data_IF_310186161364
#
_entry.id   IF_310186161364
#
_cell.length_a   1.000
_cell.length_b   1.000
_cell.length_c   1.000
_cell.angle_alpha   90.00
_cell.angle_beta   90.00
_cell.angle_gamma   90.00
#
_symmetry.space_group_name_H-M   'P 1'
#
loop_
_entity.id
_entity.type
_entity.pdbx_description
1 polymer ?
#
# COMPACT_ATOMS: atom_id res chain seq x y z
N UNK A 1 4.16 -2.43 16.04
CA UNK A 1 2.71 -2.71 15.02
C UNK A 1 2.94 -1.42 13.91
N UNK A 2 2.50 -1.62 13.16
CA UNK A 2 2.46 -1.32 11.77
C UNK A 2 1.59 -0.20 11.53
N UNK A 3 1.66 0.98 10.91
CA UNK A 3 0.23 1.75 10.75
C UNK A 3 -0.90 1.28 9.31
N UNK A 4 0.48 0.64 7.82
CA UNK A 4 0.03 0.10 7.12
C UNK A 4 0.27 -1.07 7.00
N UNK A 5 -0.94 -2.12 6.86
CA UNK A 5 -0.90 -3.44 6.67
C UNK A 5 -0.76 -3.99 5.11
N UNK A 6 -1.01 -5.64 4.64
CA UNK A 6 -1.33 -6.14 3.83
C UNK A 6 -2.71 -5.89 3.45
N UNK A 7 -3.47 -6.18 2.47
CA UNK A 7 -4.56 -6.28 2.12
C UNK A 7 -5.66 -4.48 2.90
N UNK A 8 -4.45 -3.72 3.44
CA UNK A 8 -5.07 -2.86 3.97
C UNK A 8 -5.55 -1.70 2.78
N UNK A 9 -7.04 -0.77 2.28
CA UNK A 9 -7.36 -0.50 1.17
C UNK A 9 -6.16 1.24 1.53
N UNK A 10 -5.88 1.91 0.57
CA UNK A 10 -4.75 3.11 1.01
C UNK A 10 -4.91 3.89 -0.28
N UNK A 11 -4.55 5.10 -0.17
CA UNK A 11 -4.79 6.26 -1.15
C UNK A 11 -3.63 7.08 -1.62
N UNK A 12 -2.92 7.02 -2.46
CA UNK A 12 -2.13 7.47 -3.15
C UNK A 12 -2.40 9.04 -2.88
N UNK A 13 -1.17 9.69 -2.21
CA UNK A 13 -1.06 11.12 -1.92
C UNK A 13 -0.35 12.20 -2.81
N UNK A 14 0.57 11.48 -3.05
CA UNK A 14 1.73 12.27 -4.10
C UNK A 14 2.01 11.45 -5.24
N UNK A 15 3.22 12.07 -5.80
CA UNK A 15 3.24 11.77 -7.23
C UNK A 15 2.46 11.35 -8.39
N UNK A 16 2.98 10.80 -9.54
CA UNK A 16 1.91 10.44 -10.87
C UNK A 16 0.55 9.74 -10.59
N UNK A 17 0.22 8.93 -9.08
CA UNK A 17 -0.83 8.99 -9.43
C UNK A 17 -1.76 9.09 -8.03
N UNK A 18 -1.47 10.25 -7.98
CA UNK A 18 -2.15 11.31 -6.69
C UNK A 18 -3.95 10.61 -6.54
N UNK A 19 -4.00 10.37 -5.58
CA UNK A 19 -5.86 10.41 -5.51
C UNK A 19 -6.14 9.10 -6.42
N UNK A 20 -5.26 7.86 -6.68
CA UNK A 20 -5.40 6.48 -6.93
C UNK A 20 -5.66 5.69 -5.24
N UNK A 21 -6.45 4.66 -5.54
CA UNK A 21 -6.74 4.05 -4.37
C UNK A 21 -6.28 2.67 -4.43
N UNK A 22 -5.97 1.54 -3.76
CA UNK A 22 -5.75 0.32 -4.03
C UNK A 22 -5.12 -0.39 -2.55
N UNK A 23 -5.59 -1.49 -2.91
CA UNK A 23 -5.32 -2.61 -1.96
C UNK A 23 -3.53 -2.61 -1.34
N UNK A 24 -3.54 -2.68 -0.64
CA UNK A 24 -1.97 -3.25 0.21
C UNK A 24 -1.71 -4.65 -0.65
N UNK A 25 -0.58 -4.72 -1.19
CA UNK A 25 -0.27 -6.23 -1.86
C UNK A 25 0.76 -6.48 -0.94
N UNK A 26 1.94 -5.81 -0.77
CA UNK A 26 3.09 -5.94 0.36
C UNK A 26 3.44 -4.69 1.00
N UNK A 27 3.99 -5.22 2.45
CA UNK A 27 4.98 -4.12 3.36
C UNK A 27 6.48 -4.24 3.00
N UNK A 28 6.87 -3.34 3.23
CA UNK A 28 8.65 -3.63 2.89
C UNK A 28 8.77 -2.78 4.62
N UNK A 29 8.60 -2.87 5.16
CA UNK A 29 8.92 -2.33 6.44
C UNK A 29 10.58 -1.96 6.77
N UNK A 30 11.51 -2.60 6.00
CA UNK A 30 12.70 -2.52 6.18
C UNK A 30 13.14 -1.25 5.20
N UNK A 31 12.73 -1.14 4.23
CA UNK A 31 13.03 0.10 3.55
C UNK A 31 11.88 1.29 3.42
N UNK A 32 11.18 0.86 4.02
CA UNK A 32 9.75 1.88 4.12
C UNK A 32 9.11 2.21 2.73
N UNK A 33 8.62 0.92 2.41
CA UNK A 33 7.77 1.09 0.96
C UNK A 33 6.70 -0.06 1.30
N UNK A 34 6.13 0.47 -0.35
CA UNK A 34 4.77 -0.50 0.03
C UNK A 34 4.41 -0.77 -1.54
N UNK A 35 3.84 -1.78 -1.67
CA UNK A 35 3.30 -2.34 -3.23
C UNK A 35 1.64 -2.17 -3.11
N UNK A 36 1.11 -1.46 -3.79
CA UNK A 36 -0.38 -0.92 -3.78
C UNK A 36 -1.49 -1.31 -5.02
N UNK A 37 -2.02 -2.06 -5.57
CA UNK A 37 -2.50 -2.67 -6.79
C UNK A 37 -2.87 -1.74 -7.47
N UNK A 38 -2.52 -1.77 -8.63
CA UNK A 38 -2.68 -1.07 -9.59
C UNK A 38 -2.01 0.35 -9.86
N UNK A 39 -1.21 0.59 -8.78
CA UNK A 39 -0.47 1.70 -8.41
C UNK A 39 1.13 1.55 -8.84
N UNK A 40 1.79 3.33 -9.53
CA UNK A 40 3.08 2.92 -9.76
C UNK A 40 3.33 2.08 -10.53
N UNK A 41 2.50 2.07 -11.79
CA UNK A 41 3.25 0.62 -12.38
C UNK A 41 4.12 1.19 -13.28
N UNK A 42 5.34 -0.21 -13.71
CA UNK A 42 5.98 -0.06 -14.55
C UNK A 42 6.00 -0.98 -15.87
N UNK A 43 7.07 -0.66 -16.63
CA UNK A 43 6.70 -1.73 -17.50
C UNK A 43 7.93 -2.24 -17.86
N UNK A 44 8.09 -3.68 -17.44
CA UNK A 44 9.29 -4.33 -18.05
C UNK A 44 9.27 -5.40 -18.82
N UNK A 45 10.89 -5.25 -19.46
CA UNK A 45 11.21 -6.61 -20.26
C UNK A 45 11.80 -7.38 -19.96
N UNK A 46 11.16 -8.34 -20.25
CA UNK A 46 11.97 -10.19 -20.11
C UNK A 46 12.30 -10.37 -20.86
N UNK A 47 13.75 -10.67 -20.62
CA UNK A 47 14.45 -11.86 -21.75
C UNK A 47 14.28 -12.90 -21.40
N UNK A 48 14.21 -13.87 -23.19
CA UNK A 48 13.62 -15.45 -22.78
C UNK A 48 14.13 -15.97 -22.34
N UNK A 49 13.67 -16.73 -21.52
CA UNK A 49 14.18 -18.06 -20.55
C UNK A 49 13.09 -19.33 -20.40
N UNK A 50 13.53 -20.77 -19.78
CA UNK A 50 13.52 -21.59 -19.85
C UNK A 50 11.81 -21.38 -19.58
N UNK A 51 11.21 -20.36 -18.45
CA UNK A 51 10.17 -20.09 -18.18
C UNK A 51 8.85 -19.26 -19.42
N UNK A 52 9.58 -18.79 -19.55
CA UNK A 52 9.12 -17.88 -20.91
C UNK A 52 10.12 -17.63 -21.82
N UNK A 53 9.86 -18.48 -22.55
CA UNK A 53 10.90 -18.65 -24.18
C UNK A 53 10.72 -17.57 -24.87
N UNK A 54 9.83 -17.23 -25.12
CA UNK A 54 9.70 -15.96 -26.08
C UNK A 54 10.02 -14.22 -25.23
N UNK A 55 10.52 -14.31 -23.81
CA UNK A 55 10.24 -13.07 -22.99
C UNK A 55 9.04 -12.12 -23.23
N UNK A 56 9.00 -11.26 -22.99
CA UNK A 56 7.91 -10.36 -23.03
C UNK A 56 7.96 -8.95 -22.24
N UNK A 57 6.99 -8.18 -22.43
CA UNK A 57 6.65 -6.76 -21.61
C UNK A 57 5.53 -7.46 -20.29
N UNK A 58 5.99 -6.85 -19.53
CA UNK A 58 5.16 -7.04 -18.22
C UNK A 58 4.73 -6.11 -17.81
N UNK A 59 3.66 -5.60 -16.78
CA UNK A 59 3.60 -4.68 -15.87
C UNK A 59 3.03 -4.94 -14.95
N UNK A 60 4.37 -4.43 -13.91
CA UNK A 60 3.99 -4.72 -12.53
C UNK A 60 4.47 -3.29 -11.67
N UNK A 61 3.18 -3.37 -10.56
CA UNK A 61 3.66 -2.74 -9.56
C UNK A 61 5.22 -2.32 -8.83
N UNK A 62 5.40 -1.27 -8.69
CA UNK A 62 7.14 -0.71 -8.24
C UNK A 62 6.72 -0.33 -6.83
N UNK A 63 7.54 -0.34 -5.64
CA UNK A 63 7.31 -0.12 -4.58
C UNK A 63 7.06 1.85 -4.56
N UNK A 64 6.33 1.82 -3.48
CA UNK A 64 5.67 3.36 -3.13
C UNK A 64 6.18 3.61 -1.43
N UNK A 65 6.99 4.75 -1.87
CA UNK A 65 7.33 5.25 -0.11
C UNK A 65 5.74 5.61 0.57
N UNK A 66 6.09 4.66 2.00
CA UNK A 66 5.11 4.48 2.75
C UNK A 66 4.83 6.26 3.24
N UNK A 67 4.73 6.81 2.65
CA UNK A 67 5.31 8.40 3.46
C UNK A 67 3.77 9.14 2.70
N UNK A 68 3.99 8.16 1.51
CA UNK A 68 3.16 8.95 0.10
C UNK A 68 1.63 8.04 0.34
N UNK A 69 1.10 7.19 1.23
CA UNK A 69 0.23 6.32 0.87
C UNK A 69 -0.60 6.67 2.05
N UNK A 70 -2.31 7.17 2.18
CA UNK A 70 -2.78 7.52 3.38
C UNK A 70 -4.15 6.24 3.42
N UNK A 71 -4.28 5.83 4.78
CA UNK A 71 -5.08 3.97 4.93
C UNK A 71 -6.48 4.91 4.51
N UNK A 72 -7.63 4.16 3.89
CA UNK A 72 -8.69 4.87 3.65
C UNK A 72 -10.00 4.23 4.37
N UNK A 73 -10.66 4.98 5.38
CA UNK A 73 -11.22 4.07 6.40
C UNK A 73 -12.70 5.29 5.62
N UNK A 74 -14.08 4.36 5.77
CA UNK A 74 -15.01 4.93 5.17
C UNK A 74 -15.05 6.09 3.79
N UNK A 75 -14.33 5.73 3.40
CA UNK A 75 -13.91 6.27 1.53
C UNK A 75 -13.07 7.48 2.23
N UNK A 76 -12.94 7.83 3.36
CA UNK A 76 -11.68 8.84 3.87
C UNK A 76 -10.85 8.62 4.05
N UNK A 77 -9.55 9.43 3.03
CA UNK A 77 -8.24 8.87 4.03
C UNK A 77 -7.78 9.40 5.13
N UNK A 78 -6.76 9.00 6.14
CA UNK A 78 -6.78 8.98 7.50
C UNK A 78 -5.16 8.70 7.91
N UNK A 79 -5.11 9.59 8.68
CA UNK A 79 -4.04 9.27 9.40
C UNK A 79 -4.33 8.04 10.48
N UNK A 80 -3.15 7.22 10.52
CA UNK A 80 -3.43 6.38 11.82
C UNK A 80 -2.61 6.43 12.91
N UNK A 81 -3.61 6.59 14.18
CA UNK A 81 -2.93 6.47 15.46
C UNK A 81 -3.08 4.73 15.86
N UNK A 82 -2.66 4.70 17.50
CA UNK A 82 -2.97 3.28 18.00
C UNK A 82 -3.13 4.12 19.39
N UNK A 83 -4.23 3.15 19.99
CA UNK A 83 -4.60 3.04 21.57
C UNK A 83 -4.78 1.86 21.55
N UNK A 84 -4.77 1.55 23.19
CA UNK A 84 -4.89 0.10 24.05
C UNK A 84 -6.45 -0.06 24.24
N UNK A 85 -6.60 -1.22 23.54
CA UNK A 85 -8.27 -1.91 24.36
C UNK A 85 -8.41 -2.84 24.88
N UNK A 86 -8.71 -2.96 25.59
CA UNK A 86 -8.81 -4.35 26.83
C UNK A 86 -7.15 -4.81 26.91
N UNK A 87 -6.41 -4.41 27.08
CA UNK A 87 -4.61 -4.40 26.38
C UNK A 87 -4.00 -5.27 25.83
N UNK A 88 -4.22 -4.65 24.26
CA UNK A 88 -4.20 -4.93 23.29
C UNK A 88 -3.88 -3.39 22.73
N UNK A 89 -2.64 -3.18 21.55
CA UNK A 89 -2.73 -1.81 20.83
C UNK A 89 -3.40 -2.40 19.29
N UNK A 90 -4.22 -1.69 19.58
CA UNK A 90 -5.21 -1.40 18.05
C UNK A 90 -4.86 0.14 17.22
N UNK A 91 -5.12 -0.07 15.50
CA UNK A 91 -4.95 0.92 15.01
C UNK A 91 -6.55 1.91 15.35
N UNK A 92 -6.07 3.32 15.04
CA UNK A 92 -7.39 3.66 15.00
C UNK A 92 -7.34 4.92 13.75
N UNK A 93 -8.52 5.24 13.28
CA UNK A 93 -8.50 6.08 12.39
C UNK A 93 -8.75 7.59 12.98
N UNK A 94 -7.80 8.62 12.83
CA UNK A 94 -7.83 9.61 13.15
C UNK A 94 -8.75 10.05 12.91
N UNK A 95 -9.17 10.82 11.19
CA UNK A 95 -10.29 11.09 10.63
C UNK A 95 -11.59 10.96 11.21
N UNK A 96 -11.97 9.81 11.63
CA UNK A 96 -13.16 9.20 12.10
C UNK A 96 -13.31 8.66 13.36
N UNK A 97 -12.19 8.18 13.97
CA UNK A 97 -11.97 7.80 15.20
C UNK A 97 -12.63 6.34 15.18
N UNK A 98 -12.97 5.98 14.21
CA UNK A 98 -12.72 4.43 14.42
C UNK A 98 -11.47 3.20 14.69
N UNK A 99 -11.67 2.69 15.41
CA UNK A 99 -10.79 1.42 15.93
C UNK A 99 -11.28 0.53 14.07
N UNK A 100 -9.49 0.05 13.88
CA UNK A 100 -9.41 -0.25 12.38
C UNK A 100 -9.68 -2.00 12.46
N UNK A 101 -8.24 -2.08 13.62
CA UNK A 101 -8.22 -3.53 14.16
C UNK A 101 -7.35 -3.69 15.48
#
# INVERSE_FOLDING_TARGET
MHKIKKDDLVKVIAGKDKDKQGKVLHVDMKNHKVLVEGCNMVTKHSKPNAANPQGGITHKEAPIDISNVMLVVDGKATRVGFEVKDGKKVRVAKATGKVID
#
